data_IF_935332315233
#
_entry.id   IF_935332315233
#
_cell.length_a   1.000
_cell.length_b   1.000
_cell.length_c   1.000
_cell.angle_alpha   90.00
_cell.angle_beta   90.00
_cell.angle_gamma   90.00
#
_symmetry.space_group_name_H-M   'P 1'
#
loop_
_entity.id
_entity.type
_entity.pdbx_description
1 polymer ?
#
# COMPACT_ATOMS: atom_id res chain seq x y z
N UNK A 1 -21.45 -50.21 5.41
CA UNK A 1 -20.60 -49.67 6.52
C UNK A 1 -19.76 -48.74 5.86
N UNK A 2 -18.50 -49.38 5.83
CA UNK A 2 -16.98 -49.27 5.63
C UNK A 2 -16.70 -47.91 4.90
N UNK A 3 -17.70 -47.93 3.70
CA UNK A 3 -17.50 -46.94 2.45
C UNK A 3 -17.80 -45.50 3.27
N UNK A 4 -19.14 -45.61 3.90
CA UNK A 4 -19.90 -44.49 4.11
C UNK A 4 -18.95 -43.81 5.75
N UNK A 5 -17.95 -44.29 6.15
CA UNK A 5 -17.20 -43.82 7.11
C UNK A 5 -16.35 -43.44 6.54
N UNK A 6 -15.88 -44.19 4.94
CA UNK A 6 -14.74 -43.45 4.51
C UNK A 6 -14.80 -42.32 4.01
N UNK A 7 -16.14 -41.88 3.56
CA UNK A 7 -16.65 -40.86 2.91
C UNK A 7 -16.73 -39.93 3.95
N UNK A 8 -17.17 -39.99 5.29
CA UNK A 8 -17.21 -38.86 6.28
C UNK A 8 -15.99 -38.89 6.67
N UNK A 9 -14.86 -39.40 6.66
CA UNK A 9 -13.44 -39.44 7.15
C UNK A 9 -12.97 -38.12 6.39
N UNK A 10 -13.31 -38.27 4.59
CA UNK A 10 -12.78 -37.38 3.91
C UNK A 10 -13.62 -35.87 4.14
N UNK A 11 -14.54 -36.08 4.30
CA UNK A 11 -15.60 -34.88 4.44
C UNK A 11 -14.93 -34.15 6.03
N UNK A 12 -14.69 -34.67 6.81
CA UNK A 12 -14.10 -33.82 7.74
C UNK A 12 -12.61 -33.55 7.83
N UNK A 13 -11.77 -34.04 6.58
CA UNK A 13 -10.66 -33.78 6.32
C UNK A 13 -10.64 -32.33 5.10
N UNK A 14 -11.37 -32.60 5.01
CA UNK A 14 -11.53 -30.96 4.00
C UNK A 14 -12.41 -30.09 4.92
N UNK A 15 -12.63 -30.15 5.82
CA UNK A 15 -13.58 -29.24 6.72
C UNK A 15 -12.48 -29.01 7.95
N UNK A 16 -11.37 -30.10 8.18
CA UNK A 16 -10.32 -29.56 9.04
C UNK A 16 -9.12 -28.94 8.14
N UNK A 17 -9.06 -29.19 6.84
CA UNK A 17 -8.22 -28.09 6.15
C UNK A 17 -8.32 -27.17 5.69
N UNK A 18 -10.29 -26.80 5.77
CA UNK A 18 -10.25 -25.30 5.07
C UNK A 18 -9.98 -24.48 6.45
N UNK A 19 -10.40 -25.10 7.74
CA UNK A 19 -10.34 -24.50 9.22
C UNK A 19 -9.15 -24.26 9.29
N UNK A 20 -8.10 -24.89 9.08
CA UNK A 20 -6.58 -25.00 9.15
C UNK A 20 -5.78 -23.99 8.43
N UNK A 21 -6.26 -24.03 7.04
CA UNK A 21 -6.11 -23.55 6.01
C UNK A 21 -6.74 -21.49 5.96
N UNK A 22 -7.35 -21.50 6.49
CA UNK A 22 -8.52 -20.16 7.19
C UNK A 22 -7.38 -19.89 8.23
N UNK A 23 -6.62 -20.65 9.48
CA UNK A 23 -5.80 -19.88 10.41
C UNK A 23 -4.50 -19.99 9.69
N UNK A 24 -3.72 -20.45 8.94
CA UNK A 24 -2.53 -20.11 8.30
C UNK A 24 -2.86 -18.71 7.53
N UNK A 25 -3.54 -18.97 6.93
CA UNK A 25 -4.02 -17.45 6.13
C UNK A 25 -4.17 -16.29 6.90
N UNK A 26 -4.68 -16.45 8.17
CA UNK A 26 -5.30 -15.36 9.48
C UNK A 26 -3.53 -15.37 9.83
N UNK A 27 -3.16 -16.29 10.02
CA UNK A 27 -1.71 -16.22 11.10
C UNK A 27 -0.50 -14.77 9.61
N UNK A 28 -0.95 -15.70 8.43
CA UNK A 28 0.24 -14.88 7.98
C UNK A 28 -0.41 -13.65 7.07
N UNK A 29 -1.56 -13.08 7.83
CA UNK A 29 -1.70 -11.73 7.53
C UNK A 29 -0.88 -10.97 8.45
N UNK A 30 0.03 -10.76 9.34
CA UNK A 30 1.10 -9.98 9.28
C UNK A 30 1.29 -9.08 8.09
N UNK A 31 0.88 -9.23 7.28
CA UNK A 31 0.74 -8.27 6.02
C UNK A 31 -0.62 -7.62 5.98
N UNK A 32 -1.16 -6.96 7.10
CA UNK A 32 -2.37 -6.47 7.11
C UNK A 32 -1.49 -4.66 7.90
N UNK A 33 -2.21 -3.75 7.37
CA UNK A 33 -2.03 -2.55 6.78
C UNK A 33 -1.79 -1.68 8.32
N UNK A 34 -1.00 -1.87 9.02
CA UNK A 34 -0.50 -0.87 9.82
C UNK A 34 -0.21 0.88 9.90
N UNK A 35 -0.76 1.65 10.75
CA UNK A 35 -0.21 2.85 10.32
C UNK A 35 1.41 2.92 10.68
N UNK A 36 1.69 4.00 9.68
CA UNK A 36 3.06 4.15 10.21
C UNK A 36 3.39 5.54 10.05
N UNK A 37 4.50 6.36 11.04
CA UNK A 37 4.39 7.54 11.61
C UNK A 37 5.39 8.65 10.43
N UNK A 38 4.80 9.75 10.63
CA UNK A 38 5.31 10.98 9.59
C UNK A 38 6.53 11.52 10.90
N UNK A 39 7.83 11.99 10.00
CA UNK A 39 8.84 12.40 11.02
C UNK A 39 8.90 14.02 10.47
N UNK A 40 8.48 14.17 9.44
CA UNK A 40 8.87 15.82 8.81
C UNK A 40 7.88 16.70 9.46
N UNK A 41 7.65 17.72 9.47
CA UNK A 41 7.10 18.64 9.24
C UNK A 41 6.59 19.84 7.88
N UNK A 42 6.03 19.40 7.22
CA UNK A 42 5.44 19.99 6.10
C UNK A 42 3.92 20.78 6.52
N UNK A 43 4.03 21.65 6.33
CA UNK A 43 2.70 22.52 6.71
C UNK A 43 1.49 22.47 5.59
N UNK A 44 2.25 22.02 4.08
CA UNK A 44 1.46 22.22 3.41
C UNK A 44 0.88 20.78 2.83
N UNK A 45 1.68 20.00 3.66
CA UNK A 45 0.56 18.60 2.77
C UNK A 45 -0.18 17.56 4.33
N UNK A 46 -1.28 17.27 3.94
CA UNK A 46 -1.68 16.70 5.29
C UNK A 46 -2.50 15.47 4.29
N UNK A 47 -1.72 14.55 5.56
CA UNK A 47 -1.64 13.23 5.42
C UNK A 47 -2.83 12.69 6.23
N UNK A 48 -3.99 12.13 5.31
CA UNK A 48 -5.21 11.01 6.29
C UNK A 48 -5.13 9.77 6.61
N UNK A 49 -4.35 8.67 5.83
CA UNK A 49 -3.46 7.72 5.64
C UNK A 49 -2.17 7.29 5.16
N UNK A 50 -1.68 6.82 5.96
CA UNK A 50 -0.08 5.95 5.63
C UNK A 50 -0.10 5.10 6.44
N UNK A 51 -0.15 3.84 5.77
CA UNK A 51 0.11 2.47 6.44
C UNK A 51 0.78 1.71 5.33
N UNK A 52 1.52 0.70 5.79
CA UNK A 52 2.42 -0.31 5.63
C UNK A 52 2.55 -1.50 6.47
N UNK A 53 2.54 -2.62 5.59
CA UNK A 53 2.52 -4.06 5.44
C UNK A 53 3.84 -4.50 5.56
N UNK A 54 4.26 -5.40 5.79
CA UNK A 54 5.67 -5.66 6.07
C UNK A 54 6.45 -5.80 4.34
N UNK A 55 5.80 -5.91 3.69
CA UNK A 55 6.06 -6.08 2.00
C UNK A 55 5.93 -4.38 0.99
N UNK A 56 4.83 -3.79 1.43
CA UNK A 56 3.99 -2.85 0.38
C UNK A 56 3.43 -2.03 1.63
N UNK A 57 2.83 -0.74 0.81
CA UNK A 57 2.50 0.47 1.65
C UNK A 57 1.48 0.92 1.11
N UNK A 58 0.80 2.42 1.32
CA UNK A 58 0.53 3.15 0.96
C UNK A 58 0.15 4.60 1.26
N UNK A 59 0.51 6.25 0.97
CA UNK A 59 0.24 7.54 1.69
C UNK A 59 -0.77 7.96 1.24
N UNK A 60 -1.66 8.75 1.54
CA UNK A 60 -2.64 9.26 0.75
C UNK A 60 -2.99 10.55 1.67
N UNK A 61 -2.74 11.30 0.92
CA UNK A 61 -2.73 12.74 1.47
C UNK A 61 -3.84 14.08 0.35
N UNK A 62 -3.61 15.30 1.09
CA UNK A 62 -3.72 16.41 0.34
C UNK A 62 -2.61 17.01 0.13
N UNK A 63 -2.42 18.16 -0.68
CA UNK A 63 -1.33 19.04 -0.89
C UNK A 63 -2.00 20.31 -1.11
N UNK A 64 -1.65 21.60 -0.03
CA UNK A 64 -2.46 22.86 -0.64
C UNK A 64 -1.01 23.85 -1.02
N UNK A 65 -1.12 24.48 -2.41
CA UNK A 65 -0.39 25.43 -2.74
C UNK A 65 -0.93 26.89 -2.36
N UNK A 66 -0.81 27.38 -0.53
CA UNK A 66 -0.65 28.82 -0.66
C UNK A 66 -0.08 29.81 -0.88
N UNK A 67 -0.33 31.17 -0.85
CA UNK A 67 0.01 31.97 -1.18
C UNK A 67 1.35 32.37 -0.10
N UNK A 68 1.43 31.74 1.10
CA UNK A 68 2.71 32.13 1.96
C UNK A 68 3.41 30.96 1.69
N UNK A 69 3.33 29.78 1.43
CA UNK A 69 4.17 28.91 0.80
C UNK A 69 4.02 28.31 -0.43
N UNK A 70 4.44 29.21 -1.48
CA UNK A 70 4.13 28.97 -3.16
C UNK A 70 5.07 27.36 -3.67
N UNK A 71 4.37 26.45 -3.63
CA UNK A 71 4.48 25.33 -4.85
C UNK A 71 5.07 25.74 -6.31
N UNK A 72 5.97 25.67 -6.78
CA UNK A 72 6.46 26.03 -7.82
C UNK A 72 7.45 25.13 -8.75
N UNK A 73 6.89 24.63 -9.59
CA UNK A 73 8.58 23.67 -10.31
C UNK A 73 8.83 22.81 -9.12
N UNK A 74 8.53 22.07 -8.32
CA UNK A 74 8.61 21.13 -7.27
C UNK A 74 8.25 19.85 -7.49
N UNK A 75 8.71 18.76 -7.34
CA UNK A 75 8.02 17.37 -6.91
C UNK A 75 8.28 17.21 -4.86
N UNK A 76 7.38 16.81 -5.04
CA UNK A 76 7.28 16.33 -3.51
C UNK A 76 7.54 15.06 -3.31
N UNK A 77 9.08 14.77 -2.97
CA UNK A 77 9.21 13.30 -2.64
C UNK A 77 9.05 13.09 -1.12
N UNK A 78 8.95 12.01 -0.78
CA UNK A 78 8.50 11.07 -0.16
C UNK A 78 9.55 9.42 0.45
N UNK A 79 9.84 9.83 1.26
CA UNK A 79 11.43 9.16 1.57
C UNK A 79 11.29 8.47 2.97
N UNK A 80 11.29 6.91 2.60
CA UNK A 80 10.63 5.68 3.10
C UNK A 80 11.93 5.16 4.54
N UNK A 81 11.64 4.72 5.55
CA UNK A 81 12.42 4.16 6.47
C UNK A 81 11.69 3.12 7.16
N UNK A 82 12.85 2.25 7.81
CA UNK A 82 12.34 1.27 8.54
C UNK A 82 12.78 1.91 10.02
N UNK A 83 11.99 0.96 10.81
CA UNK A 83 12.54 1.21 12.19
C UNK A 83 14.00 1.49 13.02
N UNK A 84 14.64 0.94 12.45
CA UNK A 84 16.47 1.26 12.81
C UNK A 84 16.95 2.59 11.71
N UNK A 85 16.13 3.41 11.31
CA UNK A 85 16.04 4.80 10.71
C UNK A 85 17.66 4.59 9.24
N UNK A 86 16.97 2.95 8.59
CA UNK A 86 17.32 2.90 7.55
C UNK A 86 16.78 3.68 6.24
N UNK A 87 17.13 3.98 5.17
CA UNK A 87 16.75 4.72 4.19
C UNK A 87 16.34 3.38 3.22
N UNK A 88 15.34 2.95 2.86
CA UNK A 88 14.30 2.45 1.89
C UNK A 88 14.10 2.46 0.71
N UNK A 89 14.30 3.80 0.33
CA UNK A 89 13.66 3.98 -0.96
C UNK A 89 13.22 5.48 -1.07
N UNK A 90 12.71 6.17 -2.18
CA UNK A 90 11.59 7.68 -2.16
C UNK A 90 10.86 7.30 -3.46
N UNK A 91 9.82 7.75 -3.15
CA UNK A 91 8.52 8.35 -4.37
C UNK A 91 8.39 9.44 -4.55
N UNK A 92 8.43 10.23 -6.04
CA UNK A 92 7.87 11.41 -6.02
C UNK A 92 7.03 11.51 -6.90
N UNK A 93 5.99 12.71 -6.32
CA UNK A 93 4.62 12.89 -6.82
C UNK A 93 5.08 14.83 -7.67
N UNK A 94 4.49 14.71 -8.73
CA UNK A 94 4.66 15.73 -9.93
C UNK A 94 4.06 17.32 -9.21
N UNK A 95 4.02 17.89 -8.89
CA UNK A 95 3.49 19.41 -7.99
C UNK A 95 3.84 20.45 -8.99
N UNK A 96 4.71 20.55 -9.82
CA UNK A 96 5.26 21.35 -10.75
C UNK A 96 4.05 22.50 -11.31
N UNK A 97 3.11 22.01 -11.57
CA UNK A 97 1.63 22.51 -11.83
C UNK A 97 0.96 22.94 -11.49
N UNK A 98 0.83 22.81 -10.13
CA UNK A 98 -0.20 23.73 -9.37
C UNK A 98 -0.52 24.75 -8.85
N UNK A 99 -1.87 25.22 -9.53
CA UNK A 99 -2.20 26.37 -9.44
C UNK A 99 -1.88 27.04 -7.97
N UNK A 100 -1.96 28.29 -7.87
CA UNK A 100 -1.94 28.68 -6.39
C UNK A 100 -3.66 28.87 -6.51
N UNK A 101 -3.81 28.67 -4.85
CA UNK A 101 -4.79 28.33 -4.11
C UNK A 101 -5.52 27.30 -4.11
N UNK A 102 -4.32 25.91 -4.90
CA UNK A 102 -5.18 24.91 -5.68
C UNK A 102 -5.18 23.46 -4.29
N UNK A 103 -5.68 22.91 -3.95
CA UNK A 103 -5.60 21.75 -2.98
C UNK A 103 -5.86 20.24 -4.16
N UNK A 104 -4.60 19.60 -3.97
CA UNK A 104 -4.49 18.44 -4.89
C UNK A 104 -3.98 17.36 -4.32
N UNK A 105 -4.95 16.21 -4.09
CA UNK A 105 -5.34 15.15 -3.55
C UNK A 105 -4.10 13.73 -4.09
N UNK A 106 -3.31 12.81 -3.77
CA UNK A 106 -2.10 12.15 -3.78
C UNK A 106 -3.05 11.40 -3.15
N UNK A 107 -2.49 9.87 -3.91
CA UNK A 107 -2.34 8.63 -3.43
C UNK A 107 -1.04 7.66 -4.21
N UNK A 108 -0.36 7.32 -3.19
CA UNK A 108 1.19 6.70 -3.63
C UNK A 108 1.14 5.46 -3.04
N UNK A 109 1.38 4.57 -3.68
CA UNK A 109 1.63 2.78 -3.53
C UNK A 109 3.05 2.69 -3.71
N UNK A 110 3.79 1.85 -2.75
CA UNK A 110 5.08 1.03 -2.53
C UNK A 110 5.33 0.19 -2.30
N UNK A 111 6.16 -0.58 -3.05
CA UNK A 111 6.48 -1.99 -2.45
C UNK A 111 8.11 -2.25 -1.58
N UNK A 112 7.81 -1.94 -1.30
CA UNK A 112 9.28 -1.94 0.08
C UNK A 112 9.23 -2.57 1.28
N UNK A 113 10.00 -3.81 1.93
CA UNK A 113 9.96 -4.03 2.82
C UNK A 113 10.26 -3.13 4.45
N UNK A 114 9.75 -3.60 5.22
CA UNK A 114 9.87 -3.39 6.69
C UNK A 114 9.65 -1.73 6.66
N UNK A 115 8.72 -1.07 6.25
CA UNK A 115 8.85 0.30 6.22
C UNK A 115 7.78 0.54 7.75
N UNK A 116 8.33 1.56 8.59
CA UNK A 116 7.89 1.99 9.56
C UNK A 116 7.43 3.62 9.74
N UNK A 117 8.55 4.08 9.18
CA UNK A 117 8.24 5.64 9.24
C UNK A 117 8.87 6.40 7.76
N UNK A 118 8.24 7.58 7.56
CA UNK A 118 8.53 8.39 6.16
C UNK A 118 8.35 9.83 6.52
N UNK A 119 9.17 10.59 5.85
CA UNK A 119 9.63 11.95 5.76
C UNK A 119 8.90 12.27 4.23
N UNK A 120 8.58 13.43 4.30
CA UNK A 120 8.57 14.14 3.05
C UNK A 120 9.15 15.37 2.96
N UNK A 121 9.51 15.88 1.88
CA UNK A 121 10.32 17.31 1.41
C UNK A 121 9.75 17.56 -0.23
N UNK A 122 10.20 18.64 -0.18
CA UNK A 122 10.07 19.35 -1.80
C UNK A 122 11.40 19.42 -2.28
N UNK A 123 11.30 19.00 -3.68
CA UNK A 123 12.85 19.12 -3.77
C UNK A 123 12.51 19.15 -5.57
N UNK A 124 13.58 20.14 -6.10
CA UNK A 124 13.48 20.75 -7.65
C UNK A 124 13.54 20.06 -8.86
N UNK A 125 14.46 18.77 -8.38
CA UNK A 125 14.55 17.75 -9.26
C UNK A 125 14.19 16.13 -8.67
N UNK A 126 14.34 15.40 -9.97
CA UNK A 126 13.93 13.72 -9.49
C UNK A 126 15.40 13.22 -9.55
N UNK A 127 15.79 12.35 -7.99
CA UNK A 127 16.82 11.65 -7.78
C UNK A 127 16.75 10.56 -8.71
N UNK A 128 18.30 9.96 -9.33
CA UNK A 128 18.08 8.32 -9.54
C UNK A 128 18.00 7.50 -8.58
N UNK A 129 16.82 6.52 -8.73
CA UNK A 129 16.25 5.78 -8.15
C UNK A 129 15.56 5.39 -7.31
N UNK A 130 14.50 5.88 -7.66
CA UNK A 130 12.63 6.18 -7.23
C UNK A 130 12.41 4.71 -7.40
N UNK A 131 11.41 4.48 -6.58
CA UNK A 131 10.92 3.27 -6.68
C UNK A 131 10.10 2.68 -7.60
N UNK A 132 10.14 1.82 -7.63
CA UNK A 132 8.73 1.59 -9.44
C UNK A 132 7.69 1.60 -9.08
N UNK A 133 6.84 2.45 -10.23
CA UNK A 133 5.51 2.41 -10.10
C UNK A 133 4.57 1.71 -10.20
N UNK A 134 3.90 1.45 -9.10
CA UNK A 134 3.52 0.02 -8.54
C UNK A 134 1.13 0.53 -8.65
N UNK A 135 0.79 -0.49 -9.46
CA UNK A 135 -0.71 0.13 -9.76
C UNK A 135 -1.35 -0.67 -8.25
N UNK A 136 -2.53 0.02 -8.07
CA UNK A 136 -2.94 -0.26 -7.08
C UNK A 136 -3.56 -1.62 -6.90
N UNK A 137 -3.62 -2.37 -5.66
CA UNK A 137 -4.22 -3.64 -5.27
C UNK A 137 -4.77 -4.00 -5.69
N UNK A 138 -5.32 -4.60 -6.41
CA UNK A 138 -7.09 -5.33 -6.67
C UNK A 138 -8.42 -5.51 -5.47
N UNK A 139 -8.84 -5.26 -4.94
CA UNK A 139 -9.81 -5.12 -3.94
C UNK A 139 -10.09 -6.63 -3.86
N UNK A 140 -10.54 -7.30 -2.57
CA UNK A 140 -10.43 -8.83 -2.78
C UNK A 140 -11.86 -9.24 -3.24
N UNK A 141 -12.81 -8.75 -3.65
CA UNK A 141 -14.06 -8.76 -4.14
C UNK A 141 -13.56 -8.59 -5.88
N UNK A 142 -12.47 -7.63 -6.62
CA UNK A 142 -11.98 -7.82 -8.05
C UNK A 142 -11.51 -9.08 -8.10
N UNK A 143 -10.61 -9.75 -7.47
CA UNK A 143 -9.89 -11.23 -7.31
C UNK A 143 -10.94 -12.11 -7.26
N UNK A 144 -12.08 -11.98 -6.49
CA UNK A 144 -13.19 -13.19 -6.39
C UNK A 144 -13.77 -13.10 -7.64
N UNK A 145 -14.18 -11.96 -8.63
CA UNK A 145 -15.09 -12.07 -9.19
C UNK A 145 -14.14 -12.24 -10.53
N UNK A 146 -12.86 -11.62 -10.93
CA UNK A 146 -11.72 -12.27 -12.21
C UNK A 146 -11.88 -13.72 -12.08
N UNK A 147 -11.37 -14.16 -10.85
CA UNK A 147 -11.41 -16.03 -10.68
C UNK A 147 -12.38 -16.24 -10.93
N UNK A 148 -13.56 -15.89 -10.66
CA UNK A 148 -14.93 -16.02 -11.08
C UNK A 148 -15.29 -16.44 -12.71
N UNK A 149 -14.69 -15.19 -13.59
CA UNK A 149 -14.85 -14.61 -15.10
C UNK A 149 -13.24 -16.08 -15.55
N UNK A 150 -12.68 -16.28 -15.03
CA UNK A 150 -11.48 -17.00 -15.72
C UNK A 150 -12.50 -18.20 -15.85
N UNK A 151 -12.61 -18.98 -15.00
CA UNK A 151 -13.71 -20.18 -14.28
C UNK A 151 -14.49 -20.39 -16.04
N UNK A 152 -15.49 -19.39 -16.13
CA UNK A 152 -16.46 -19.49 -16.81
C UNK A 152 -16.19 -19.30 -18.34
N UNK A 153 -15.14 -18.84 -18.26
CA UNK A 153 -14.06 -18.72 -20.13
C UNK A 153 -13.53 -19.89 -20.33
N UNK A 154 -12.88 -20.53 -19.29
CA UNK A 154 -12.12 -21.59 -19.61
C UNK A 154 -12.97 -23.23 -19.72
N UNK A 155 -14.27 -23.35 -19.18
CA UNK A 155 -15.10 -24.21 -18.86
C UNK A 155 -16.33 -24.19 -20.38
#
# INVERSE_FOLDING_TARGET
MDRMKTLFKYAMWIILFYIFSNILIYLNLETTYQNIGRKDNLPQVTVYQAQATKINGRIKGSIYNSSEHKITNKYLRIDLYSERDTFLGSKYIDVSTMRDDETRNFEEYFKVQDVDYYEMKFVDEKEEGELPEMLKDLTREQVVWGTFLTFLIFW
#
